data_IF_303806311760
#
_entry.id   IF_303806311760
#
_cell.length_a   1.000
_cell.length_b   1.000
_cell.length_c   1.000
_cell.angle_alpha   90.00
_cell.angle_beta   90.00
_cell.angle_gamma   90.00
#
_symmetry.space_group_name_H-M   'P 1'
#
loop_
_entity.id
_entity.type
_entity.pdbx_description
1 polymer ?
#
# COMPACT_ATOMS: atom_id res chain seq x y z
N UNK A 1 -19.66 1.16 -11.28
CA UNK A 1 -21.33 0.68 -11.61
C UNK A 1 -21.35 1.96 -12.95
N UNK A 2 -21.25 1.64 -13.94
CA UNK A 2 -21.73 3.15 -14.71
C UNK A 2 -23.39 3.45 -15.02
N UNK A 3 -24.00 4.37 -14.75
CA UNK A 3 -24.98 4.54 -14.99
C UNK A 3 -25.40 5.42 -16.44
N UNK A 4 -26.27 4.88 -17.27
CA UNK A 4 -26.19 5.77 -18.21
C UNK A 4 -28.06 6.78 -17.99
N UNK A 5 -27.90 7.94 -18.84
CA UNK A 5 -29.42 8.78 -18.57
C UNK A 5 -29.33 8.76 -20.31
N UNK A 6 -30.40 8.50 -20.39
CA UNK A 6 -31.39 8.85 -21.55
C UNK A 6 -31.95 10.27 -21.86
N UNK A 7 -32.61 11.02 -22.21
CA UNK A 7 -33.80 11.61 -22.27
C UNK A 7 -34.66 11.79 -23.71
N UNK A 8 -35.82 11.44 -23.60
CA UNK A 8 -36.63 10.87 -24.41
C UNK A 8 -37.35 12.61 -24.66
N UNK A 9 -37.44 12.96 -25.83
CA UNK A 9 -38.08 14.58 -25.96
C UNK A 9 -39.20 14.32 -26.65
N UNK A 10 -40.34 14.65 -26.63
CA UNK A 10 -41.72 14.80 -27.22
C UNK A 10 -42.27 15.89 -27.61
N UNK A 11 -42.70 15.89 -28.54
CA UNK A 11 -43.53 17.16 -29.10
C UNK A 11 -44.49 17.00 -28.24
N UNK A 12 -45.31 18.70 -28.00
CA UNK A 12 -46.44 18.29 -27.45
C UNK A 12 -47.17 19.28 -27.83
N UNK A 13 -48.64 19.23 -28.28
CA UNK A 13 -49.49 20.28 -28.70
C UNK A 13 -51.03 19.58 -29.33
N UNK A 14 -51.81 20.15 -30.17
CA UNK A 14 -52.75 19.91 -30.86
C UNK A 14 -53.23 20.91 -31.94
N UNK A 15 -53.30 20.08 -33.52
CA UNK A 15 -53.25 18.77 -33.72
C UNK A 15 -51.11 18.56 -33.48
N UNK A 16 -50.53 17.24 -32.61
CA UNK A 16 -49.62 16.46 -32.40
C UNK A 16 -49.17 15.83 -34.03
N UNK A 17 -48.36 16.09 -34.60
CA UNK A 17 -47.69 15.13 -35.56
C UNK A 17 -46.54 15.37 -35.77
N UNK A 18 -45.57 14.73 -34.58
CA UNK A 18 -44.07 14.52 -34.00
C UNK A 18 -44.49 13.62 -33.36
N UNK A 19 -42.93 12.26 -33.40
CA UNK A 19 -42.72 11.22 -32.78
C UNK A 19 -42.07 11.67 -31.86
N UNK A 20 -41.74 10.96 -30.69
CA UNK A 20 -40.48 11.47 -29.47
C UNK A 20 -39.40 10.71 -30.11
N UNK A 21 -38.31 11.37 -29.91
CA UNK A 21 -37.05 11.19 -30.12
C UNK A 21 -36.13 11.01 -29.34
N UNK A 22 -35.44 9.78 -29.13
CA UNK A 22 -33.99 10.37 -28.18
C UNK A 22 -33.04 11.16 -28.55
N UNK A 23 -32.39 12.20 -27.05
CA UNK A 23 -31.98 12.81 -27.35
C UNK A 23 -30.39 12.14 -28.08
N UNK A 24 -30.56 13.00 -29.39
CA UNK A 24 -28.91 12.61 -30.04
C UNK A 24 -27.16 12.43 -29.28
N UNK A 25 -28.08 13.22 -28.68
CA UNK A 25 -26.61 13.27 -27.22
C UNK A 25 -27.15 12.44 -25.79
N UNK A 26 -26.44 11.67 -25.04
CA UNK A 26 -26.69 11.15 -23.44
C UNK A 26 -25.49 11.72 -22.74
N UNK A 27 -25.58 11.96 -21.38
CA UNK A 27 -24.60 12.46 -20.65
C UNK A 27 -24.28 11.05 -19.55
N UNK A 28 -23.51 10.58 -20.21
CA UNK A 28 -22.82 9.04 -18.93
C UNK A 28 -22.22 9.45 -18.31
N UNK A 29 -22.49 8.63 -17.08
CA UNK A 29 -21.84 8.97 -15.64
C UNK A 29 -21.13 7.65 -15.56
N UNK A 30 -20.23 7.79 -15.25
CA UNK A 30 -19.04 6.41 -14.63
C UNK A 30 -19.15 6.64 -13.01
N UNK A 31 -19.64 6.14 -12.27
CA UNK A 31 -18.88 5.75 -10.63
C UNK A 31 -18.08 4.64 -10.80
N UNK A 32 -16.48 5.10 -10.70
CA UNK A 32 -15.57 4.26 -10.27
C UNK A 32 -15.68 3.37 -8.78
N UNK A 33 -14.93 2.75 -8.63
CA UNK A 33 -15.27 1.71 -7.47
C UNK A 33 -13.94 2.58 -6.31
N UNK A 34 -14.43 2.46 -5.07
CA UNK A 34 -14.15 3.10 -3.79
C UNK A 34 -12.33 2.35 -4.31
N UNK A 35 -11.46 3.03 -3.94
CA UNK A 35 -10.11 2.15 -3.82
C UNK A 35 -9.76 1.88 -2.67
N UNK A 36 -9.38 0.55 -2.35
CA UNK A 36 -8.45 -0.06 -1.41
C UNK A 36 -7.23 -0.41 -2.20
N UNK A 37 -6.22 0.26 -0.65
CA UNK A 37 -4.81 0.62 -0.81
C UNK A 37 -3.89 -0.78 -0.39
N UNK A 38 -4.95 -2.03 -0.89
CA UNK A 38 -4.05 -3.22 0.03
C UNK A 38 -3.88 -3.15 0.94
N UNK A 39 -3.28 -4.91 1.97
CA UNK A 39 -2.64 -4.97 2.78
C UNK A 39 -1.50 -5.71 2.64
N UNK A 40 -0.23 -5.50 3.51
CA UNK A 40 0.99 -5.89 3.57
C UNK A 40 0.93 -7.18 3.98
N UNK A 41 1.67 -8.41 3.53
CA UNK A 41 2.05 -10.03 3.50
C UNK A 41 3.17 -9.61 4.52
N UNK A 42 3.41 -9.46 5.58
CA UNK A 42 4.61 -9.33 6.62
C UNK A 42 3.75 -9.76 7.79
N UNK A 43 4.32 -10.65 8.45
CA UNK A 43 4.53 -10.30 9.94
C UNK A 43 5.87 -9.85 10.15
N UNK A 44 6.08 -9.34 11.53
CA UNK A 44 6.97 -9.18 12.24
C UNK A 44 8.03 -10.19 11.99
N UNK A 45 9.54 -10.33 11.51
CA UNK A 45 10.33 -10.76 12.09
C UNK A 45 11.39 -10.46 12.67
N UNK A 46 12.04 -11.25 13.23
CA UNK A 46 13.21 -11.53 13.37
C UNK A 46 14.71 -11.90 13.49
N UNK A 47 15.56 -11.47 13.28
CA UNK A 47 16.63 -11.99 12.52
C UNK A 47 17.99 -11.87 13.39
N UNK A 48 19.14 -12.62 13.13
CA UNK A 48 20.46 -12.65 13.59
C UNK A 48 21.16 -11.20 13.16
N UNK A 49 22.27 -10.47 13.82
CA UNK A 49 23.12 -9.87 13.21
C UNK A 49 23.79 -9.87 12.16
N UNK A 50 24.54 -10.00 11.08
CA UNK A 50 23.37 -9.55 9.91
C UNK A 50 22.43 -10.09 9.61
N UNK A 51 21.08 -9.69 8.98
CA UNK A 51 20.12 -10.84 8.80
C UNK A 51 19.67 -10.47 7.01
N UNK A 52 19.16 -11.78 6.73
CA UNK A 52 18.36 -11.72 5.52
C UNK A 52 16.97 -11.60 5.68
N UNK A 53 16.02 -9.96 5.08
CA UNK A 53 14.79 -10.57 5.43
C UNK A 53 13.85 -10.98 4.23
N UNK A 54 12.85 -11.70 4.35
CA UNK A 54 11.65 -11.83 3.57
C UNK A 54 11.66 -11.12 2.81
N UNK A 55 11.05 -10.91 1.29
CA UNK A 55 10.01 -10.27 0.28
C UNK A 55 9.28 -9.81 0.87
N UNK A 56 8.54 -8.49 1.01
CA UNK A 56 7.53 -7.86 0.69
C UNK A 56 7.11 -8.50 0.29
N UNK A 57 4.99 -8.42 0.39
CA UNK A 57 4.48 -8.90 -0.73
C UNK A 57 3.10 -7.90 -0.32
N UNK A 58 2.43 -8.16 -1.24
CA UNK A 58 0.90 -7.85 -0.72
C UNK A 58 -0.35 -9.15 -0.49
N UNK A 59 -0.88 -9.26 0.86
CA UNK A 59 -2.15 -9.82 0.69
C UNK A 59 -3.33 -10.15 0.31
N UNK A 60 -4.07 -8.76 0.49
CA UNK A 60 -4.86 -8.09 -0.26
C UNK A 60 -3.98 -7.20 -1.36
N UNK A 61 -4.00 -7.26 -2.66
CA UNK A 61 -3.61 -6.09 -3.98
C UNK A 61 -4.42 -5.60 -3.48
N UNK A 62 -3.83 -3.81 -3.99
CA UNK A 62 -4.83 -2.28 -4.22
C UNK A 62 -5.60 -3.10 -5.25
N UNK A 63 -7.49 -2.11 -5.45
CA UNK A 63 -8.04 -2.37 -6.00
C UNK A 63 -9.06 -1.29 -5.95
N UNK A 64 -9.99 -1.74 -7.06
CA UNK A 64 -11.34 -0.33 -6.95
C UNK A 64 -10.25 0.75 -7.73
N UNK A 65 -10.91 1.69 -8.12
CA UNK A 65 -10.74 3.06 -8.95
C UNK A 65 -10.55 2.70 -10.57
N UNK A 66 -9.87 3.00 -11.54
CA UNK A 66 -9.40 2.24 -12.70
C UNK A 66 -8.65 0.92 -12.80
N UNK A 67 -8.26 0.53 -11.43
CA UNK A 67 -7.16 -0.96 -11.37
C UNK A 67 -5.83 -0.45 -11.62
N UNK A 68 -5.53 0.59 -11.72
CA UNK A 68 -4.10 0.80 -11.58
C UNK A 68 -3.77 1.73 -10.85
N UNK A 69 -2.41 1.34 -10.28
CA UNK A 69 -1.28 1.80 -9.16
C UNK A 69 -0.19 2.27 -9.43
N UNK A 70 0.68 3.25 -9.12
CA UNK A 70 1.79 3.31 -8.53
C UNK A 70 2.16 3.03 -7.22
N UNK A 71 3.32 2.27 -7.11
CA UNK A 71 3.98 1.99 -5.87
C UNK A 71 5.49 2.98 -5.32
N UNK A 72 5.77 3.32 -4.13
CA UNK A 72 6.98 3.45 -3.60
C UNK A 72 6.82 3.30 -2.30
N UNK A 73 7.89 2.69 -2.16
CA UNK A 73 8.96 1.97 -1.31
C UNK A 73 9.39 2.72 -0.23
N UNK A 74 9.07 3.21 1.27
CA UNK A 74 9.85 3.69 1.91
C UNK A 74 10.85 2.64 3.40
N UNK A 75 11.64 3.14 3.77
CA UNK A 75 11.37 2.69 5.44
C UNK A 75 11.79 4.21 6.56
N UNK A 76 11.68 3.35 7.70
CA UNK A 76 11.93 4.07 8.95
C UNK A 76 13.03 3.14 9.67
N UNK A 77 13.76 3.93 10.35
CA UNK A 77 14.77 2.75 11.10
C UNK A 77 13.94 2.58 12.51
N UNK A 78 14.47 1.72 13.37
CA UNK A 78 13.62 0.84 14.47
C UNK A 78 11.99 0.06 14.01
N UNK A 79 11.82 -0.17 14.95
CA UNK A 79 10.49 -1.04 14.89
C UNK A 79 9.60 -0.89 15.70
N UNK A 80 9.39 0.21 16.90
CA UNK A 80 8.82 0.92 17.47
C UNK A 80 7.56 1.60 17.50
N UNK A 81 7.55 2.33 16.10
CA UNK A 81 6.75 3.50 15.37
C UNK A 81 5.32 2.28 14.75
N UNK A 82 4.06 3.14 15.05
CA UNK A 82 2.90 2.30 14.46
C UNK A 82 2.89 2.28 13.02
N UNK A 83 2.68 1.08 12.44
CA UNK A 83 2.47 1.17 10.73
C UNK A 83 1.76 2.40 10.32
N UNK A 84 2.13 3.12 9.08
CA UNK A 84 1.70 4.47 8.93
C UNK A 84 -0.16 4.10 8.16
N UNK A 85 -0.17 5.31 8.43
CA UNK A 85 -1.74 5.46 7.91
C UNK A 85 -2.48 6.83 6.97
N UNK A 86 -2.99 7.02 6.19
CA UNK A 86 -3.36 8.23 5.13
C UNK A 86 -2.02 8.39 4.26
N UNK A 87 -1.40 9.99 4.37
CA UNK A 87 -1.12 10.18 2.60
C UNK A 87 0.29 10.80 3.64
N UNK A 88 0.88 10.69 4.79
CA UNK A 88 1.71 11.62 5.35
C UNK A 88 2.75 10.38 5.08
N UNK A 89 4.07 11.44 4.13
CA UNK A 89 5.41 11.02 4.60
C UNK A 89 6.41 10.99 5.34
N UNK A 90 6.19 12.19 6.20
CA UNK A 90 6.72 12.92 7.24
C UNK A 90 7.80 11.47 7.96
N UNK A 91 8.89 12.06 8.64
CA UNK A 91 9.85 11.07 8.92
C UNK A 91 10.00 9.74 8.62
N UNK A 92 9.50 9.06 7.32
CA UNK A 92 10.01 8.08 6.17
C UNK A 92 11.04 8.40 5.42
N UNK A 93 11.85 7.60 5.27
CA UNK A 93 12.99 7.56 4.16
C UNK A 93 12.67 6.92 2.80
N UNK A 94 12.38 7.57 1.28
CA UNK A 94 12.60 6.93 0.24
C UNK A 94 13.23 5.99 -0.13
N UNK A 95 12.80 5.14 -0.80
CA UNK A 95 13.68 3.96 -1.20
C UNK A 95 13.78 4.00 -2.49
N UNK A 96 15.12 4.89 -3.12
CA UNK A 96 14.85 5.14 -4.41
C UNK A 96 14.84 4.16 -5.42
N UNK A 97 13.75 4.04 -6.19
CA UNK A 97 13.73 3.00 -7.28
C UNK A 97 12.51 1.51 -7.18
N UNK A 98 12.53 1.79 -6.13
CA UNK A 98 11.63 0.90 -5.33
C UNK A 98 9.95 0.88 -5.51
N UNK A 99 9.22 0.58 -6.71
CA UNK A 99 8.47 1.04 -7.33
C UNK A 99 7.23 0.12 -7.85
N UNK A 100 7.81 -1.44 -7.11
CA UNK A 100 6.88 -2.98 -7.43
C UNK A 100 6.11 -2.91 -6.37
N UNK A 101 4.99 -3.70 -6.62
CA UNK A 101 4.13 -4.31 -5.84
C UNK A 101 4.83 -5.77 -4.71
N UNK A 102 5.80 -5.40 -4.90
CA UNK A 102 6.46 -6.22 -3.51
C UNK A 102 8.28 -5.60 -3.80
N UNK A 103 8.94 -5.75 -2.46
CA UNK A 103 10.12 -5.22 -1.83
C UNK A 103 10.70 -6.30 -1.78
N UNK A 104 11.91 -6.35 -1.61
CA UNK A 104 13.04 -7.42 -1.24
C UNK A 104 13.66 -6.70 -0.67
N UNK A 105 13.77 -6.31 0.56
CA UNK A 105 14.98 -5.97 1.52
C UNK A 105 16.56 -6.21 1.37
N UNK A 106 17.66 -5.77 1.01
CA UNK A 106 19.05 -6.23 0.93
C UNK A 106 19.23 -6.85 2.11
N UNK A 107 19.71 -8.38 1.87
CA UNK A 107 20.48 -8.81 2.77
C UNK A 107 21.55 -8.27 3.20
N UNK A 108 21.90 -8.14 4.56
CA UNK A 108 23.34 -7.83 5.24
C UNK A 108 22.44 -6.44 6.19
N UNK A 109 21.02 -6.79 6.94
CA UNK A 109 20.88 -5.74 7.49
C UNK A 109 21.36 -5.94 9.17
N UNK A 110 21.92 -5.17 9.42
CA UNK A 110 22.76 -4.61 10.52
C UNK A 110 21.85 -4.10 11.67
N UNK A 111 20.79 -3.07 11.64
CA UNK A 111 19.99 -2.38 12.05
C UNK A 111 18.39 -2.53 12.10
N UNK A 112 17.65 -2.86 12.72
CA UNK A 112 15.84 -3.11 12.84
C UNK A 112 15.61 -1.53 11.66
N UNK A 113 14.39 -2.46 11.41
CA UNK A 113 14.00 -2.00 10.48
C UNK A 113 12.59 -1.27 10.10
N UNK A 114 11.60 -0.46 10.19
CA UNK A 114 10.57 -0.84 9.64
C UNK A 114 9.93 -0.61 7.62
N UNK A 115 9.41 -0.94 7.39
CA UNK A 115 9.15 -0.85 5.28
C UNK A 115 7.73 -0.90 5.41
N UNK A 116 7.23 0.66 4.44
CA UNK A 116 6.11 0.34 3.89
C UNK A 116 5.84 0.83 2.77
N UNK A 117 4.87 1.16 2.47
CA UNK A 117 4.40 1.20 0.64
C UNK A 117 3.22 2.30 0.33
N UNK A 118 3.57 2.91 0.05
CA UNK A 118 2.56 4.07 -0.24
C UNK A 118 2.08 3.94 -1.74
N UNK A 119 0.90 3.55 -1.76
CA UNK A 119 0.13 3.40 -3.17
C UNK A 119 -1.01 4.40 -3.55
N UNK A 120 -0.73 4.77 -4.38
CA UNK A 120 -1.42 5.44 -5.50
C UNK A 120 -1.99 5.50 -6.69
N UNK A 121 -3.07 5.11 -6.48
CA UNK A 121 -4.57 4.75 -7.53
C UNK A 121 -3.77 5.92 -9.24
N UNK A 122 -4.08 5.53 -10.29
CA UNK A 122 -3.99 6.28 -11.32
C UNK A 122 -4.59 5.79 -12.24
N UNK A 123 -5.05 6.90 -13.45
CA UNK A 123 -5.86 6.80 -14.27
C UNK A 123 -6.70 8.15 -14.60
N UNK A 124 -7.92 8.16 -15.36
CA UNK A 124 -8.33 9.39 -15.88
C UNK A 124 -10.52 9.17 -15.56
N UNK A 125 -11.08 9.22 -14.66
CA UNK A 125 -10.90 10.33 -13.55
C UNK A 125 -9.67 9.16 -12.59
N UNK A 126 -8.96 10.30 -11.99
CA UNK A 126 -8.23 9.88 -10.68
C UNK A 126 -8.74 10.67 -9.42
N UNK A 127 -9.21 9.25 -8.71
CA UNK A 127 -10.41 9.61 -7.64
C UNK A 127 -9.61 9.25 -6.20
N UNK A 128 -8.15 9.05 -5.90
CA UNK A 128 -7.74 8.69 -4.27
C UNK A 128 -6.84 9.51 -4.83
N UNK A 129 -6.03 9.74 -3.75
CA UNK A 129 -4.75 10.24 -3.59
C UNK A 129 -3.52 9.11 -2.73
N UNK A 130 -2.33 9.26 -3.19
CA UNK A 130 -1.55 8.53 -2.70
C UNK A 130 -1.30 8.32 -1.35
N UNK A 131 -2.14 6.76 -0.95
CA UNK A 131 -1.84 6.46 0.75
C UNK A 131 -1.70 5.15 1.25
N UNK A 132 -1.35 4.96 2.48
CA UNK A 132 -0.33 3.86 3.09
C UNK A 132 -0.96 2.64 2.82
N UNK A 133 -0.13 1.50 2.61
CA UNK A 133 -0.78 0.34 2.23
C UNK A 133 -1.11 0.29 3.65
N UNK A 134 -2.55 -1.02 3.96
CA UNK A 134 -2.41 -1.22 5.39
C UNK A 134 -1.66 -2.00 5.85
N UNK A 135 -1.30 -2.57 6.95
CA UNK A 135 0.19 -2.67 7.38
C UNK A 135 1.47 -2.27 7.15
N UNK A 136 2.39 -2.94 7.70
CA UNK A 136 4.09 -2.30 7.38
C UNK A 136 4.66 -3.91 7.77
N UNK A 137 6.13 -3.59 7.34
CA UNK A 137 7.30 -4.74 7.77
C UNK A 137 7.94 -4.73 8.49
N UNK A 138 8.09 -4.88 9.90
CA UNK A 138 8.24 -4.81 10.94
C UNK A 138 10.31 -5.72 10.91
N UNK A 139 11.63 -5.22 11.01
CA UNK A 139 12.34 -6.10 10.71
C UNK A 139 13.03 -6.29 12.09
N UNK A 140 13.05 -7.13 13.32
CA UNK A 140 13.74 -6.62 14.12
C UNK A 140 14.98 -7.40 13.92
N UNK A 141 16.17 -6.83 14.45
CA UNK A 141 18.25 -7.40 14.13
C UNK A 141 18.39 -7.29 15.49
N UNK A 142 18.74 -8.67 15.80
CA UNK A 142 19.21 -8.90 17.43
C UNK A 142 20.15 -9.08 17.21
N UNK A 143 21.11 -7.99 18.17
CA UNK A 143 22.96 -8.41 18.19
C UNK A 143 23.23 -9.88 18.14
N UNK A 144 24.72 -10.15 17.78
CA UNK A 144 25.22 -11.21 17.71
C UNK A 144 25.54 -11.43 19.60
N UNK A 145 25.41 -12.67 19.98
CA UNK A 145 25.56 -13.12 21.38
C UNK A 145 26.97 -13.17 21.58
N UNK A 146 27.50 -11.90 22.27
CA UNK A 146 28.76 -12.06 22.69
C UNK A 146 29.09 -12.84 23.58
N UNK A 147 29.84 -13.89 23.98
CA UNK A 147 30.56 -15.17 24.67
C UNK A 147 31.28 -14.68 25.80
N UNK A 148 31.40 -13.38 25.70
CA UNK A 148 32.51 -13.01 26.71
C UNK A 148 32.64 -13.24 27.89
N UNK A 149 31.53 -13.60 28.73
CA UNK A 149 31.05 -13.59 30.11
C UNK A 149 31.59 -15.18 30.23
N UNK A 150 33.09 -15.26 30.64
CA UNK A 150 33.48 -16.22 31.39
C UNK A 150 32.95 -16.31 32.81
N UNK A 151 32.04 -17.68 32.77
CA UNK A 151 31.97 -18.30 34.03
C UNK A 151 33.45 -18.74 34.96
N UNK A 152 33.46 -17.86 36.18
CA UNK A 152 34.76 -17.82 36.81
C UNK A 152 33.45 -19.28 37.63
N UNK A 153 34.58 -20.72 37.37
CA UNK A 153 33.64 -21.84 38.29
C UNK A 153 35.03 -21.37 39.50
N UNK A 154 34.68 -21.01 40.70
CA UNK A 154 35.03 -21.41 42.13
C UNK A 154 34.57 -22.69 42.51
N UNK A 155 35.78 -23.54 42.17
CA UNK A 155 36.04 -24.69 43.49
C UNK A 155 35.99 -24.40 44.68
N UNK A 156 35.33 -24.54 45.68
CA UNK A 156 35.71 -24.15 47.00
C UNK A 156 35.49 -25.48 47.13
N UNK A 157 36.88 -26.50 46.76
CA UNK A 157 37.15 -27.57 47.75
C UNK A 157 37.51 -26.97 49.42
N UNK A 158 37.11 -28.38 50.04
CA UNK A 158 36.65 -28.06 51.55
C UNK A 158 38.17 -27.89 52.31
#
# INVERSE_FOLDING_TARGET
MSRTYACLVDPTGNPDCGTGTWAAVCRKITIIPVVNYGTLTIGDQTLCNPGDPSNITFSTPPSGGNNTFNYQWYYRDDVTNPCPTGSSISGWIMITGATTNSYDPPSGLTMSRTYACLVDPTGNPDCGTGTWAAGCGKITIIPAVNYWHTYNWRSDIM
#
